data_IF_364213325792
#
_entry.id   IF_364213325792
#
_cell.length_a   1.000
_cell.length_b   1.000
_cell.length_c   1.000
_cell.angle_alpha   90.00
_cell.angle_beta   90.00
_cell.angle_gamma   90.00
#
_symmetry.space_group_name_H-M   'P 1'
#
loop_
_entity.id
_entity.type
_entity.pdbx_description
1 polymer ?
#
# COMPACT_ATOMS: atom_id res chain seq x y z
N UNK A 1 5.16 10.49 -38.86
CA UNK A 1 4.93 10.84 -37.47
C UNK A 1 4.31 9.44 -37.07
N UNK A 2 4.95 8.41 -36.05
CA UNK A 2 4.43 7.10 -36.31
C UNK A 2 3.79 7.36 -34.93
N UNK A 3 2.60 7.31 -34.46
CA UNK A 3 1.88 7.51 -32.90
C UNK A 3 2.92 6.37 -32.17
N UNK A 4 3.05 6.57 -31.49
CA UNK A 4 3.34 5.58 -30.05
C UNK A 4 2.56 5.54 -29.29
N UNK A 5 2.09 4.51 -29.69
CA UNK A 5 0.62 3.54 -28.54
C UNK A 5 1.03 4.13 -26.82
N UNK A 6 -0.31 4.89 -26.82
CA UNK A 6 -0.31 5.53 -25.34
C UNK A 6 -0.23 4.06 -24.44
N UNK A 7 0.93 3.40 -24.45
CA UNK A 7 1.29 2.62 -23.59
C UNK A 7 0.82 2.68 -21.60
N UNK A 8 -0.36 2.47 -21.74
CA UNK A 8 -0.99 1.76 -20.65
C UNK A 8 0.17 1.74 -19.32
N UNK A 9 -0.03 2.66 -18.23
CA UNK A 9 0.94 2.41 -16.96
C UNK A 9 1.02 1.08 -16.38
N UNK A 10 2.37 0.25 -16.33
CA UNK A 10 2.50 -0.83 -16.21
C UNK A 10 1.69 -0.98 -14.25
N UNK A 11 1.10 0.28 -14.07
CA UNK A 11 0.21 -0.22 -12.81
C UNK A 11 -1.00 -0.03 -12.88
N UNK A 12 -1.64 0.57 -14.00
CA UNK A 12 -3.09 0.95 -14.17
C UNK A 12 -3.97 0.01 -13.53
N UNK A 13 -4.10 -1.21 -13.61
CA UNK A 13 -4.79 -2.37 -12.91
C UNK A 13 -4.49 -2.26 -11.20
N UNK A 14 -3.66 -1.45 -10.47
CA UNK A 14 -3.12 -2.25 -9.34
C UNK A 14 -4.16 -0.54 -8.31
N UNK A 15 -4.20 -1.33 -7.23
CA UNK A 15 -4.85 -0.50 -6.08
C UNK A 15 -3.70 -0.50 -5.01
N UNK A 16 -3.18 0.73 -4.88
CA UNK A 16 -2.26 0.54 -3.66
C UNK A 16 -3.12 1.41 -1.94
N UNK A 17 -2.98 0.63 -1.61
CA UNK A 17 -3.90 0.92 0.04
C UNK A 17 -2.18 1.55 0.66
N UNK A 18 -2.66 2.90 1.45
CA UNK A 18 -1.79 3.40 2.05
C UNK A 18 -2.36 3.58 3.68
N UNK A 19 -2.02 2.75 4.56
CA UNK A 19 -1.96 2.98 5.73
C UNK A 19 -0.82 3.77 6.55
N UNK A 20 -1.31 4.79 6.61
CA UNK A 20 0.17 5.77 7.91
C UNK A 20 -0.75 6.40 8.83
N UNK A 21 0.46 6.86 9.70
CA UNK A 21 -0.18 7.76 10.56
C UNK A 21 -0.05 9.29 10.67
N UNK A 22 -0.53 9.30 9.43
CA UNK A 22 -0.58 10.78 8.48
C UNK A 22 -2.10 11.55 7.99
N UNK A 23 -2.50 12.60 7.70
CA UNK A 23 -3.23 12.99 6.85
C UNK A 23 -2.92 12.91 4.94
N UNK A 24 -3.88 12.48 4.19
CA UNK A 24 -3.85 12.59 3.14
C UNK A 24 -2.70 14.08 2.37
N UNK A 25 -1.72 13.68 1.67
CA UNK A 25 -0.91 14.47 0.81
C UNK A 25 -1.47 14.56 -0.61
N UNK A 26 -2.23 15.59 -0.92
CA UNK A 26 -3.42 15.63 -2.25
C UNK A 26 -2.37 15.98 -2.96
N UNK A 27 -0.98 16.82 -3.02
CA UNK A 27 -0.24 17.18 -3.97
C UNK A 27 0.70 15.66 -4.14
N UNK A 28 1.27 14.77 -3.28
CA UNK A 28 1.47 13.68 -3.52
C UNK A 28 1.01 12.40 -4.36
N UNK A 29 -0.40 12.53 -3.74
CA UNK A 29 -1.55 11.72 -4.57
C UNK A 29 -1.71 12.17 -5.87
N UNK A 30 -2.01 13.52 -6.09
CA UNK A 30 -2.12 13.89 -7.53
C UNK A 30 -0.25 14.07 -8.37
N UNK A 31 0.67 13.92 -7.75
CA UNK A 31 2.15 13.46 -8.61
C UNK A 31 1.84 11.89 -8.81
N UNK A 32 1.95 11.19 -8.13
CA UNK A 32 1.66 9.57 -8.61
C UNK A 32 1.02 9.20 -9.17
N UNK A 33 -0.68 9.43 -9.33
CA UNK A 33 -1.62 9.67 -10.77
C UNK A 33 -1.14 9.61 -12.01
N UNK A 34 -0.38 11.10 -11.70
CA UNK A 34 0.45 12.25 -13.13
C UNK A 34 1.29 11.00 -13.34
N UNK A 35 1.95 10.66 -12.67
CA UNK A 35 3.18 9.51 -13.26
C UNK A 35 2.79 7.84 -13.80
N UNK A 36 1.97 7.81 -12.86
CA UNK A 36 0.92 6.34 -13.19
C UNK A 36 0.00 6.09 -13.19
N UNK A 37 -1.29 6.24 -14.55
CA UNK A 37 -2.33 7.04 -15.81
C UNK A 37 -2.74 5.52 -14.87
N UNK A 38 -3.90 5.21 -13.98
CA UNK A 38 -4.78 4.64 -13.91
C UNK A 38 -4.67 3.35 -12.07
N UNK A 39 -3.36 3.73 -11.56
CA UNK A 39 -2.98 3.45 -10.18
C UNK A 39 -4.39 4.06 -9.54
N UNK A 40 -4.67 2.98 -8.95
CA UNK A 40 -5.49 3.39 -8.06
C UNK A 40 -5.37 3.57 -6.20
N UNK A 41 -4.85 4.75 -5.61
CA UNK A 41 -4.39 4.94 -4.47
C UNK A 41 -5.48 5.70 -3.50
N UNK A 42 -5.52 4.74 -2.42
CA UNK A 42 -6.46 4.63 -1.42
C UNK A 42 -5.51 4.83 -0.55
N UNK A 43 -5.62 6.05 0.78
CA UNK A 43 -5.38 6.85 1.62
C UNK A 43 -6.03 6.58 2.96
N UNK A 44 -5.83 5.73 3.59
CA UNK A 44 -6.22 5.87 5.22
C UNK A 44 -5.40 6.12 6.37
N UNK A 45 -5.37 7.47 6.90
CA UNK A 45 -5.06 7.82 8.21
C UNK A 45 -4.96 6.90 9.17
N UNK A 46 -4.17 6.61 10.02
CA UNK A 46 -4.58 5.54 11.11
C UNK A 46 -4.21 6.04 12.17
N UNK A 47 -4.58 7.52 12.77
CA UNK A 47 -4.62 8.22 14.02
C UNK A 47 -6.58 7.92 14.30
N UNK A 48 -6.66 7.38 15.16
CA UNK A 48 -7.99 7.56 16.01
C UNK A 48 -8.38 9.09 16.88
N UNK A 49 -9.47 9.85 16.73
CA UNK A 49 -10.15 10.57 17.36
C UNK A 49 -10.02 10.02 18.57
N UNK A 50 -8.89 11.31 19.60
CA UNK A 50 -8.91 10.36 20.50
C UNK A 50 -7.65 9.37 21.10
N UNK A 51 -6.70 8.93 20.62
CA UNK A 51 -5.39 8.40 20.51
C UNK A 51 -5.70 7.03 20.12
N UNK A 52 -4.08 6.53 19.57
CA UNK A 52 -4.47 5.06 19.37
C UNK A 52 -4.45 5.39 17.96
N UNK A 53 -4.43 3.67 17.26
CA UNK A 53 -4.19 3.37 15.74
C UNK A 53 -5.33 2.81 15.37
N UNK A 54 -5.76 3.19 13.97
CA UNK A 54 -6.86 1.63 13.38
C UNK A 54 -5.65 0.89 12.61
N UNK A 55 -6.08 -0.38 13.10
CA UNK A 55 -5.09 -1.47 12.85
C UNK A 55 -5.65 -2.01 11.20
N UNK A 56 -5.01 -2.65 10.63
CA UNK A 56 -5.14 -3.07 9.21
C UNK A 56 -6.90 -3.42 8.81
N UNK A 57 -7.17 -4.63 9.63
CA UNK A 57 -8.23 -5.45 9.57
C UNK A 57 -9.64 -4.46 9.77
N UNK A 58 -9.12 -3.05 10.82
CA UNK A 58 -10.64 -2.30 11.11
C UNK A 58 -10.84 -1.89 9.97
N UNK A 59 -10.39 -1.70 8.78
CA UNK A 59 -10.31 -1.14 7.59
C UNK A 59 -11.52 -1.40 6.96
N UNK A 60 -12.47 -0.84 6.92
CA UNK A 60 -13.66 -1.47 6.00
C UNK A 60 -13.48 -2.28 4.48
N UNK A 61 -14.09 -3.18 4.11
CA UNK A 61 -14.06 -4.21 2.86
C UNK A 61 -13.54 -3.52 1.71
N UNK A 62 -14.76 -2.43 1.71
CA UNK A 62 -14.61 -1.83 0.56
C UNK A 62 -13.53 -1.11 0.21
N UNK A 63 -12.63 -0.63 0.81
CA UNK A 63 -11.43 0.31 0.92
C UNK A 63 -10.19 -1.28 0.69
N UNK A 64 -10.49 -2.16 0.95
CA UNK A 64 -9.66 -3.59 0.96
C UNK A 64 -9.70 -4.22 -0.68
N UNK A 65 -10.89 -4.13 -1.17
CA UNK A 65 -11.48 -4.52 -2.86
C UNK A 65 -10.28 -4.24 -3.71
N UNK A 66 -10.02 -5.87 -4.73
CA UNK A 66 -8.52 -5.19 -5.49
C UNK A 66 -7.35 -4.91 -5.06
N UNK A 67 -6.95 -4.30 -3.57
CA UNK A 67 -5.95 -3.83 -3.18
C UNK A 67 -4.69 -4.90 -3.80
N UNK A 68 -3.36 -4.84 -4.35
CA UNK A 68 -2.08 -5.21 -4.97
C UNK A 68 -1.45 -5.31 -4.40
N UNK A 69 -1.30 -3.72 -3.61
CA UNK A 69 0.04 -2.67 -3.17
C UNK A 69 -0.67 -2.16 -1.89
N UNK A 70 0.21 -2.89 -0.59
CA UNK A 70 -0.11 -2.77 0.45
C UNK A 70 1.28 -2.00 1.23
N UNK A 71 1.00 -0.59 2.04
CA UNK A 71 1.93 0.26 2.33
C UNK A 71 1.72 0.25 4.51
N UNK A 72 2.46 -0.55 5.01
CA UNK A 72 2.09 -0.31 6.12
C UNK A 72 2.90 -0.50 7.89
N UNK A 73 2.79 -0.45 8.32
CA UNK A 73 3.58 -0.98 9.80
C UNK A 73 3.11 -2.71 10.06
N UNK A 74 2.06 -2.85 9.96
CA UNK A 74 1.38 -4.03 10.39
C UNK A 74 0.77 -4.71 9.57
N UNK A 75 1.06 -5.64 9.78
CA UNK A 75 0.53 -6.98 8.64
C UNK A 75 -1.41 -6.57 8.95
N UNK A 76 -2.20 -6.83 8.04
CA UNK A 76 -3.69 -7.41 7.87
C UNK A 76 -3.67 -9.10 7.36
N UNK A 77 -4.45 -9.31 8.00
CA UNK A 77 -4.83 -10.86 8.21
C UNK A 77 -4.78 -11.34 6.40
N UNK A 78 -4.74 -12.69 6.45
CA UNK A 78 -4.06 -13.03 4.69
C UNK A 78 -5.13 -13.33 4.06
N UNK A 79 -6.29 -13.34 4.44
CA UNK A 79 -7.49 -13.38 3.46
C UNK A 79 -7.92 -12.05 2.72
N UNK A 80 -7.68 -10.85 3.39
CA UNK A 80 -7.96 -9.41 2.90
C UNK A 80 -6.16 -9.17 2.29
N UNK A 81 -4.97 -9.67 2.11
CA UNK A 81 -4.19 -9.53 1.53
C UNK A 81 -3.98 -10.79 0.26
N UNK A 82 -5.31 -11.31 -0.02
CA UNK A 82 -4.89 -12.41 -1.04
C UNK A 82 -4.58 -12.34 -2.63
N UNK A 83 -4.62 -10.83 -2.92
CA UNK A 83 -4.88 -10.53 -3.73
C UNK A 83 -3.19 -9.36 -3.95
N UNK A 84 -2.97 -9.23 -2.76
CA UNK A 84 -1.30 -8.68 -2.40
C UNK A 84 -0.28 -8.86 -2.96
N UNK A 85 0.27 -8.49 -4.06
CA UNK A 85 1.73 -8.79 -4.67
C UNK A 85 2.69 -7.90 -4.25
N UNK A 86 2.89 -7.19 -3.71
CA UNK A 86 3.84 -6.06 -2.69
C UNK A 86 3.51 -5.84 -1.59
N UNK A 87 4.42 -5.51 -0.73
CA UNK A 87 4.09 -5.48 0.64
C UNK A 87 5.76 -3.60 0.99
N UNK A 88 5.22 -2.47 1.12
CA UNK A 88 6.13 -1.87 1.60
C UNK A 88 6.20 -1.45 3.04
N UNK A 89 6.65 -2.25 4.07
CA UNK A 89 6.46 -1.72 5.56
C UNK A 89 7.75 -0.37 5.46
N UNK A 90 6.44 -0.02 6.16
CA UNK A 90 7.06 1.87 7.19
C UNK A 90 7.96 2.27 8.07
N UNK A 91 8.81 0.79 8.40
CA UNK A 91 9.89 0.27 9.56
C UNK A 91 11.19 -0.18 8.47
N UNK A 92 11.64 -0.01 9.48
CA UNK A 92 13.48 -0.82 9.01
C UNK A 92 13.49 -2.35 8.84
N UNK A 93 12.36 -2.41 10.20
CA UNK A 93 12.16 -3.98 10.76
C UNK A 93 10.93 -4.22 10.06
N UNK A 94 10.83 -6.07 10.04
CA UNK A 94 9.80 -6.48 9.93
C UNK A 94 9.23 -7.22 10.82
N UNK A 95 9.84 -7.73 12.03
CA UNK A 95 9.66 -8.38 12.84
C UNK A 95 8.01 -8.61 13.19
N UNK A 96 6.88 -7.48 12.86
CA UNK A 96 5.68 -7.97 13.06
C UNK A 96 4.81 -8.90 11.86
N UNK A 97 5.91 -9.18 10.75
CA UNK A 97 5.58 -9.88 9.65
C UNK A 97 6.03 -11.31 9.68
N UNK A 98 7.28 -11.59 10.35
CA UNK A 98 8.36 -12.72 10.16
C UNK A 98 7.70 -13.94 10.02
N UNK A 99 6.11 -14.33 10.44
CA UNK A 99 5.35 -15.42 10.85
C UNK A 99 3.93 -15.41 10.06
N UNK A 100 3.85 -13.87 9.35
CA UNK A 100 2.78 -13.96 8.27
C UNK A 100 2.75 -14.55 6.96
N UNK A 101 1.99 -15.12 6.71
CA UNK A 101 1.50 -16.12 5.48
C UNK A 101 1.71 -15.61 4.27
N UNK A 102 1.65 -14.18 4.05
CA UNK A 102 2.13 -13.05 2.95
C UNK A 102 3.58 -12.90 3.03
N UNK A 103 4.29 -12.63 4.43
CA UNK A 103 5.66 -12.54 4.17
C UNK A 103 6.96 -14.14 4.17
N UNK A 104 6.04 -14.77 4.21
CA UNK A 104 6.46 -15.87 3.62
C UNK A 104 6.43 -16.44 1.96
N UNK A 105 5.28 -16.17 1.13
CA UNK A 105 5.02 -16.57 0.33
C UNK A 105 6.58 -15.54 -0.91
N UNK A 106 6.77 -16.38 -1.99
CA UNK A 106 7.65 -15.81 -2.69
C UNK A 106 7.39 -15.12 -3.63
N UNK A 107 5.79 -15.14 -3.87
CA UNK A 107 5.66 -14.58 -4.78
C UNK A 107 5.23 -13.21 -4.78
N UNK A 108 5.03 -12.48 -3.42
CA UNK A 108 4.93 -11.23 -2.92
C UNK A 108 5.92 -10.60 -2.34
N UNK A 109 6.51 -9.72 -3.51
CA UNK A 109 7.63 -8.82 -2.90
C UNK A 109 7.33 -7.58 -1.95
N UNK A 110 8.47 -8.22 -0.63
CA UNK A 110 8.72 -7.20 0.36
C UNK A 110 9.80 -6.16 0.03
N UNK A 111 9.49 -4.72 0.68
CA UNK A 111 10.17 -4.05 0.77
C UNK A 111 10.12 -3.35 2.43
N UNK A 112 11.24 -2.61 2.85
CA UNK A 112 11.53 -1.58 4.02
C UNK A 112 12.15 -0.40 3.99
N UNK A 113 11.26 0.18 4.49
CA UNK A 113 11.91 1.89 4.42
C UNK A 113 13.57 1.91 5.50
N UNK A 114 14.76 1.52 4.87
CA UNK A 114 15.43 1.43 5.74
C UNK A 114 16.67 2.59 5.44
N UNK A 115 17.54 3.42 6.45
CA UNK A 115 18.51 4.32 5.95
C UNK A 115 17.45 5.44 5.22
N UNK A 116 15.87 6.09 5.82
CA UNK A 116 15.45 7.02 5.41
C UNK A 116 15.20 7.99 7.61
N UNK A 117 15.54 8.77 7.29
CA UNK A 117 15.59 10.06 8.14
C UNK A 117 14.74 11.00 7.75
N UNK A 118 13.65 11.25 8.60
CA UNK A 118 12.96 12.21 8.69
C UNK A 118 13.23 13.91 8.63
#
# INVERSE_FOLDING_TARGET
>A
MGDIPDQASPLAKDVLLLLLSAAENPAWTRRVSERFPGLQVRWVDSRKPGGGYIQPDEIPDGVWDGVTIFYSYLPASPSRMSKVRFVQVSSAGVDKWVDHEVYKNPDVAFCTTNGCQS
#
